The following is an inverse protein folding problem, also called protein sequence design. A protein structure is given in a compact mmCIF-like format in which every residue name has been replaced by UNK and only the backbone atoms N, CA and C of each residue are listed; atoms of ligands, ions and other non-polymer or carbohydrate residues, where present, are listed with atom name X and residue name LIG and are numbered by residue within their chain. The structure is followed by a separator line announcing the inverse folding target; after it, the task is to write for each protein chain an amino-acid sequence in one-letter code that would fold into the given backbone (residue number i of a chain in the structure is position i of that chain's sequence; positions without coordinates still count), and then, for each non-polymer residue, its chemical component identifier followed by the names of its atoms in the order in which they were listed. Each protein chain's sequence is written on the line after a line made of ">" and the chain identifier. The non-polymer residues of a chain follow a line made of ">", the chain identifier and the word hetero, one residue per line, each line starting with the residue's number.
data_IF_311050945537
#
_entry.id   IF_311050945537
#
_cell.length_a   1.000
_cell.length_b   1.000
_cell.length_c   1.000
_cell.angle_alpha   90.00
_cell.angle_beta   90.00
_cell.angle_gamma   90.00
#
_symmetry.space_group_name_H-M   'P 1'
#
loop_
_entity.id
_entity.type
_entity.pdbx_description
1 polymer ?
#
# COMPACT_ATOMS: atom_id res chain seq x y z
N UNK A 1 -57.00 4.45 -38.15
CA UNK A 1 -56.00 2.66 -39.28
C UNK A 1 -54.52 4.45 -39.62
N UNK A 2 -53.67 3.53 -39.77
CA UNK A 2 -52.79 2.83 -38.77
C UNK A 2 -51.56 2.95 -39.23
N UNK A 3 -51.02 3.21 -38.18
CA UNK A 3 -49.51 2.40 -37.63
C UNK A 3 -48.08 2.42 -38.39
N UNK A 4 -47.20 2.66 -37.60
CA UNK A 4 -45.66 2.20 -38.00
C UNK A 4 -44.76 3.07 -38.62
N UNK A 5 -43.87 4.30 -38.04
CA UNK A 5 -42.54 3.88 -37.85
C UNK A 5 -42.10 4.57 -37.25
N UNK A 6 -41.73 3.68 -35.63
CA UNK A 6 -41.06 4.14 -34.59
C UNK A 6 -40.54 2.92 -34.12
N UNK A 7 -39.48 2.99 -34.77
CA UNK A 7 -37.99 1.62 -34.68
C UNK A 7 -36.98 2.34 -35.60
N UNK A 8 -35.82 2.49 -35.39
CA UNK A 8 -34.99 1.69 -34.70
C UNK A 8 -33.83 2.94 -34.01
N UNK A 9 -33.36 2.84 -32.79
CA UNK A 9 -32.11 3.66 -32.12
C UNK A 9 -32.39 3.52 -30.20
N UNK A 10 -31.99 2.00 -29.77
CA UNK A 10 -32.23 2.60 -28.62
C UNK A 10 -31.41 0.39 -28.54
N UNK A 11 -30.27 0.52 -29.07
CA UNK A 11 -29.59 -0.59 -28.24
C UNK A 11 -28.17 -0.91 -28.58
N UNK A 12 -27.26 0.45 -28.21
CA UNK A 12 -25.96 0.09 -28.24
C UNK A 12 -25.33 1.62 -27.45
N UNK A 13 -25.55 1.40 -26.36
CA UNK A 13 -24.51 2.35 -25.51
C UNK A 13 -24.94 1.10 -23.77
N UNK A 14 -24.43 0.50 -24.12
CA UNK A 14 -24.59 -0.68 -22.51
C UNK A 14 -23.65 -1.32 -22.28
N UNK A 15 -22.17 -1.03 -23.23
CA UNK A 15 -21.30 -1.97 -23.08
C UNK A 15 -19.68 -1.19 -22.86
N UNK A 16 -20.11 -0.03 -22.70
CA UNK A 16 -19.13 0.79 -22.39
C UNK A 16 -18.49 1.43 -21.02
N UNK A 17 -19.15 0.56 -20.16
CA UNK A 17 -18.98 1.00 -18.35
C UNK A 17 -18.75 -0.35 -17.73
N UNK A 18 -18.13 -1.46 -18.41
CA UNK A 18 -17.44 -2.72 -17.51
C UNK A 18 -15.92 -1.79 -16.71
N UNK A 19 -15.92 -1.01 -16.13
CA UNK A 19 -14.94 -0.41 -15.70
C UNK A 19 -14.76 -1.46 -14.40
N UNK A 20 -13.21 -2.54 -15.37
CA UNK A 20 -13.10 -3.62 -14.47
C UNK A 20 -12.81 -2.73 -13.19
N UNK A 21 -13.23 -2.87 -12.05
CA UNK A 21 -12.86 -2.32 -10.37
C UNK A 21 -12.22 -3.64 -10.10
N UNK A 22 -10.71 -3.43 -11.01
CA UNK A 22 -9.54 -4.46 -9.90
C UNK A 22 -9.15 -3.12 -8.69
N UNK A 23 -9.17 -3.96 -8.06
CA UNK A 23 -9.13 -3.94 -6.38
C UNK A 23 -7.83 -3.15 -6.70
N UNK A 24 -7.44 -2.05 -6.18
CA UNK A 24 -6.34 -1.20 -5.93
C UNK A 24 -5.25 -2.95 -5.37
N UNK A 25 -4.22 -2.45 -5.88
CA UNK A 25 -2.99 -3.01 -5.58
C UNK A 25 -2.48 -2.97 -4.02
N UNK A 26 -2.71 -4.12 -3.53
CA UNK A 26 -2.51 -3.77 -2.19
C UNK A 26 -0.97 -4.03 -1.86
N UNK A 27 -0.61 -2.40 -1.17
CA UNK A 27 0.72 -2.53 -0.99
C UNK A 27 1.12 -1.87 0.32
N UNK A 28 2.09 -2.29 0.66
CA UNK A 28 3.13 -1.55 2.03
C UNK A 28 4.44 -1.00 2.15
N UNK A 29 4.29 0.32 2.05
CA UNK A 29 5.80 1.19 2.05
C UNK A 29 6.05 0.98 4.04
N UNK A 30 7.57 0.78 3.91
CA UNK A 30 7.85 0.84 5.37
C UNK A 30 9.62 1.03 5.01
N UNK A 31 10.37 1.89 5.47
CA UNK A 31 11.58 2.57 5.16
C UNK A 31 11.37 2.84 3.91
N UNK A 32 12.37 2.67 3.05
CA UNK A 32 12.39 2.86 1.41
C UNK A 32 12.49 1.53 0.62
N UNK A 33 11.40 0.96 1.54
CA UNK A 33 10.59 -0.30 0.49
C UNK A 33 9.35 -0.18 0.41
N UNK A 34 8.53 -0.60 -0.49
CA UNK A 34 7.30 -0.45 -1.19
C UNK A 34 7.41 -2.39 -1.47
N UNK A 35 6.40 -2.98 -0.86
CA UNK A 35 6.19 -4.62 -0.95
C UNK A 35 4.41 -4.50 -1.77
N UNK A 36 4.44 -5.20 -2.61
CA UNK A 36 3.45 -5.28 -3.86
C UNK A 36 3.33 -6.96 -3.74
N UNK A 37 1.63 -7.33 -3.30
CA UNK A 37 1.43 -8.91 -4.31
C UNK A 37 0.73 -8.53 -5.48
N UNK A 38 0.89 -9.08 -6.86
CA UNK A 38 0.88 -8.83 -7.88
C UNK A 38 -0.18 -9.90 -8.83
N UNK A 39 -0.31 -10.88 -7.71
CA UNK A 39 -1.10 -12.28 -8.14
C UNK A 39 -0.14 -13.25 -8.79
N UNK A 40 0.52 -13.00 -9.48
CA UNK A 40 2.08 -14.01 -9.77
C UNK A 40 3.26 -14.04 -9.42
N UNK A 41 3.45 -12.82 -8.55
CA UNK A 41 4.69 -12.47 -7.84
C UNK A 41 4.58 -11.70 -6.13
N UNK A 42 5.87 -11.59 -5.85
CA UNK A 42 5.48 -10.57 -4.75
C UNK A 42 6.85 -9.86 -5.28
N UNK A 43 6.88 -8.36 -5.68
CA UNK A 43 7.25 -7.40 -6.10
C UNK A 43 7.55 -6.51 -4.80
N UNK A 44 8.96 -6.03 -5.02
CA UNK A 44 9.95 -4.85 -4.01
C UNK A 44 10.41 -4.42 -4.77
N UNK A 45 9.80 -2.28 -4.73
CA UNK A 45 10.55 -2.13 -5.32
C UNK A 45 11.07 -0.84 -4.28
N UNK A 46 12.43 0.41 -4.62
CA UNK A 46 12.64 1.60 -3.60
C UNK A 46 11.49 2.40 -3.25
N UNK A 47 11.45 3.03 -2.48
CA UNK A 47 10.23 3.96 -2.04
C UNK A 47 10.28 5.51 -3.02
N UNK A 48 10.07 5.78 -4.20
CA UNK A 48 9.83 7.25 -4.95
C UNK A 48 11.03 8.10 -4.45
N UNK A 49 11.18 8.27 -3.26
CA UNK A 49 12.49 9.05 -2.62
C UNK A 49 13.36 8.49 -2.64
N UNK A 50 14.12 7.50 -3.48
CA UNK A 50 14.93 6.43 -2.95
C UNK A 50 15.29 5.86 -4.54
N UNK A 51 16.22 5.80 -4.66
CA UNK A 51 17.23 5.47 -5.92
C UNK A 51 17.57 3.93 -6.17
N UNK A 52 17.77 3.42 -5.23
CA UNK A 52 17.29 1.74 -4.80
C UNK A 52 17.43 1.13 -3.64
N UNK A 53 17.01 0.05 -3.53
CA UNK A 53 16.83 -0.68 -2.05
C UNK A 53 18.13 -1.37 -1.83
N UNK A 54 18.34 -1.59 -0.24
CA UNK A 54 19.43 -1.87 0.66
C UNK A 54 19.69 -3.62 0.22
N UNK A 55 19.18 -3.74 -0.10
CA UNK A 55 18.99 -5.58 -0.42
C UNK A 55 18.83 -6.08 -1.66
N UNK A 56 19.66 -7.14 -1.75
CA UNK A 56 19.24 -8.23 -2.46
C UNK A 56 18.60 -9.44 -2.38
N UNK A 57 17.97 -10.00 -3.55
CA UNK A 57 17.09 -11.65 -3.15
C UNK A 57 17.94 -12.76 -3.67
N UNK A 58 18.45 -13.59 -3.35
CA UNK A 58 19.35 -14.76 -3.49
C UNK A 58 18.80 -16.18 -2.92
N UNK A 59 18.70 -17.33 -3.55
CA UNK A 59 18.45 -18.51 -2.96
C UNK A 59 17.65 -18.75 -1.55
N UNK A 60 15.98 -17.49 -1.77
CA UNK A 60 15.11 -17.61 -1.23
C UNK A 60 15.63 -17.35 0.32
N UNK A 61 16.61 -15.98 -0.02
CA UNK A 61 16.96 -15.55 1.06
C UNK A 61 17.29 -13.56 1.03
N UNK A 62 17.07 -12.93 2.04
CA UNK A 62 17.40 -11.88 1.57
C UNK A 62 18.49 -11.14 1.99
N UNK A 63 19.56 -10.55 1.51
CA UNK A 63 20.85 -10.28 2.50
C UNK A 63 20.90 -8.84 1.97
N UNK A 64 22.15 -7.85 2.68
CA UNK A 64 22.37 -6.68 2.22
C UNK A 64 22.78 -6.13 0.77
N UNK A 65 22.90 -5.44 0.12
CA UNK A 65 23.20 -5.28 -1.13
C UNK A 65 22.86 -4.25 -1.98
N UNK A 66 22.08 -4.02 -3.13
CA UNK A 66 21.65 -2.83 -3.70
C UNK A 66 21.21 -3.68 -5.05
N UNK A 67 19.53 -3.38 -5.71
CA UNK A 67 18.96 -3.58 -6.31
C UNK A 67 18.01 -2.52 -6.89
N UNK A 68 17.86 -1.94 -7.99
CA UNK A 68 16.66 -1.44 -8.82
C UNK A 68 15.52 -2.00 -8.07
N UNK A 69 15.15 -2.73 -7.52
CA UNK A 69 13.99 -4.24 -7.37
C UNK A 69 14.05 -5.11 -7.36
N UNK A 70 13.40 -5.96 -6.78
CA UNK A 70 13.33 -7.80 -6.30
C UNK A 70 11.92 -7.99 -6.91
N UNK A 71 11.69 -9.28 -7.68
CA UNK A 71 10.52 -9.81 -8.00
C UNK A 71 10.73 -10.74 -7.56
N UNK A 72 9.93 -11.65 -6.93
CA UNK A 72 10.11 -12.81 -6.61
C UNK A 72 9.01 -13.85 -7.02
N UNK A 73 9.09 -14.58 -7.56
CA UNK A 73 7.54 -15.47 -8.51
C UNK A 73 7.20 -16.28 -7.44
N UNK A 74 5.65 -15.94 -7.10
CA UNK A 74 4.60 -16.75 -5.75
C UNK A 74 3.29 -16.42 -6.67
N UNK A 75 3.02 -17.52 -6.93
CA UNK A 75 1.71 -17.61 -8.09
C UNK A 75 0.36 -17.77 -7.02
N UNK A 76 -0.15 -16.82 -6.87
CA UNK A 76 -1.22 -16.80 -5.96
C UNK A 76 -2.02 -15.40 -5.01
N UNK A 77 -0.42 -14.67 -4.69
CA UNK A 77 -0.01 -13.60 -4.24
C UNK A 77 -0.69 -12.45 -4.32
N UNK A 78 -1.66 -12.79 -2.94
CA UNK A 78 -2.56 -11.51 -3.29
C UNK A 78 -2.72 -10.38 -1.97
N UNK A 79 -2.05 -10.49 -0.86
CA UNK A 79 -1.60 -9.43 0.25
C UNK A 79 -0.44 -10.09 0.85
N UNK A 80 -0.26 -8.77 0.99
CA UNK A 80 0.99 -8.39 2.04
C UNK A 80 1.16 -7.71 2.80
N UNK A 81 1.38 -8.41 4.32
CA UNK A 81 1.63 -7.68 5.78
C UNK A 81 2.99 -7.58 6.52
N UNK A 82 3.13 -6.56 6.66
CA UNK A 82 4.62 -6.41 7.40
C UNK A 82 4.52 -6.32 8.98
N UNK A 83 5.39 -7.54 9.55
CA UNK A 83 5.40 -7.27 11.27
C UNK A 83 6.78 -7.01 11.55
N UNK A 84 7.20 -6.37 12.10
CA UNK A 84 8.23 -5.93 12.49
C UNK A 84 9.45 -6.38 11.01
N UNK A 85 10.08 -7.57 11.26
CA UNK A 85 11.12 -7.83 10.01
C UNK A 85 10.44 -8.44 9.30
N UNK A 86 9.46 -9.25 9.85
CA UNK A 86 8.67 -10.31 8.65
C UNK A 86 7.80 -9.64 7.99
N UNK A 87 7.72 -10.27 6.33
CA UNK A 87 6.83 -10.38 5.50
C UNK A 87 6.01 -11.16 5.76
N UNK A 88 5.25 -11.18 4.91
CA UNK A 88 3.83 -12.02 5.03
C UNK A 88 2.79 -12.36 3.97
N UNK A 89 3.19 -12.69 3.17
CA UNK A 89 2.41 -12.76 2.11
C UNK A 89 1.14 -13.74 1.81
N UNK A 90 -0.16 -13.60 1.84
CA UNK A 90 -1.12 -14.49 2.00
C UNK A 90 -1.23 -15.04 -0.29
N UNK A 91 -1.94 -16.33 -0.05
CA UNK A 91 -1.44 -17.05 -1.31
C UNK A 91 -3.02 -17.21 -1.05
N UNK A 92 -3.54 -17.35 -2.33
CA UNK A 92 -5.29 -17.77 -2.94
C UNK A 92 -4.77 -19.77 -3.17
N UNK A 93 -4.08 -19.73 -3.57
CA UNK A 93 -3.35 -21.35 -3.73
C UNK A 93 -1.83 -21.63 -3.11
N UNK A 94 -1.66 -22.56 -2.86
CA UNK A 94 -0.53 -23.79 -2.71
C UNK A 94 0.11 -23.66 -3.61
N UNK A 95 1.49 -23.20 -4.10
CA UNK A 95 1.91 -23.08 -5.72
C UNK A 95 2.14 -24.50 -6.00
N UNK A 96 1.63 -24.96 -7.28
CA UNK A 96 1.79 -25.86 -7.68
C UNK A 96 3.05 -26.57 -7.75
N UNK A 97 3.11 -27.45 -7.03
CA UNK A 97 4.70 -28.61 -7.17
C UNK A 97 5.25 -28.56 -5.34
N UNK A 98 5.14 -27.58 -4.81
CA UNK A 98 5.47 -27.67 -3.34
C UNK A 98 5.07 -27.85 -1.74
N UNK A 99 5.07 -29.04 -1.74
CA UNK A 99 3.79 -29.35 -0.25
C UNK A 99 4.95 -29.03 1.10
N UNK A 100 3.51 -27.72 1.37
CA UNK A 100 3.64 -27.12 2.89
C UNK A 100 2.61 -27.84 3.75
N UNK A 101 3.41 -28.43 4.63
CA UNK A 101 2.54 -29.21 5.46
C UNK A 101 1.64 -28.27 6.03
N UNK A 102 -0.03 -28.43 6.13
CA UNK A 102 -1.05 -28.15 6.79
C UNK A 102 -1.62 -27.15 5.83
N UNK A 103 -1.14 -26.55 4.43
CA UNK A 103 -2.08 -26.01 3.28
C UNK A 103 -3.44 -26.70 3.25
N UNK A 104 -4.78 -25.97 3.71
CA UNK A 104 -5.91 -25.37 3.18
C UNK A 104 -5.31 -24.12 2.80
N UNK A 105 -7.02 -24.00 1.58
CA UNK A 105 -7.13 -23.46 0.63
C UNK A 105 -6.66 -21.98 0.55
N UNK A 106 -6.46 -21.16 1.84
CA UNK A 106 -5.88 -20.23 2.03
C UNK A 106 -4.37 -20.55 2.72
N UNK A 107 -3.07 -20.13 2.19
CA UNK A 107 -1.83 -20.11 2.87
C UNK A 107 -0.92 -18.88 3.02
N UNK A 108 -0.16 -18.51 3.64
CA UNK A 108 0.82 -17.93 3.72
C UNK A 108 2.21 -18.11 3.95
N UNK A 109 2.71 -17.24 3.40
CA UNK A 109 4.44 -17.41 2.82
C UNK A 109 5.45 -16.37 3.57
N UNK A 110 6.12 -16.52 4.58
CA UNK A 110 7.11 -15.59 5.53
C UNK A 110 7.97 -15.69 4.91
N UNK A 111 8.77 -14.15 4.88
CA UNK A 111 9.70 -13.78 4.46
C UNK A 111 10.34 -13.29 5.70
N UNK A 112 11.98 -12.86 6.05
CA UNK A 112 12.60 -11.82 7.05
C UNK A 112 13.22 -11.09 5.93
N UNK A 113 12.68 -9.86 5.97
CA UNK A 113 13.46 -8.43 4.92
C UNK A 113 13.93 -7.76 5.65
N UNK A 114 14.69 -8.16 7.04
CA UNK A 114 15.72 -7.02 7.80
C UNK A 114 16.69 -6.34 6.61
N UNK A 115 16.95 -7.00 5.80
CA UNK A 115 18.03 -6.36 5.11
C UNK A 115 17.49 -5.36 3.92
N UNK A 116 16.35 -5.68 4.01
CA UNK A 116 15.91 -4.32 2.94
C UNK A 116 14.83 -3.03 3.93
N UNK A 117 14.85 -3.38 4.96
CA UNK A 117 14.43 -2.44 6.15
C UNK A 117 15.77 -2.10 7.08
N UNK A 118 17.04 -1.54 6.24
CA UNK A 118 17.46 -1.23 7.20
C UNK A 118 17.48 -0.38 8.29
N UNK A 119 18.37 -0.08 9.72
CA UNK A 119 17.91 0.72 10.69
C UNK A 119 18.47 1.89 10.26
N UNK A 120 17.58 2.79 9.43
CA UNK A 120 17.65 4.17 9.74
C UNK A 120 17.15 4.60 10.57
N UNK A 121 16.97 5.41 11.42
CA UNK A 121 15.96 6.42 11.86
C UNK A 121 14.73 6.81 11.42
N UNK A 122 14.00 5.86 11.89
CA UNK A 122 12.25 6.28 10.88
C UNK A 122 11.18 6.51 12.10
N UNK A 123 11.41 7.87 12.24
CA UNK A 123 10.33 8.72 13.39
C UNK A 123 9.25 8.06 12.47
N UNK A 124 8.23 7.62 12.60
CA UNK A 124 6.91 7.35 12.08
C UNK A 124 6.02 8.61 12.14
N UNK A 125 5.13 9.20 11.52
CA UNK A 125 4.86 10.10 11.13
C UNK A 125 3.24 9.91 12.05
N UNK A 126 3.60 9.89 13.41
CA UNK A 126 2.73 10.01 14.50
C UNK A 126 1.63 10.83 14.45
N UNK A 127 0.20 10.92 14.72
CA UNK A 127 -0.44 11.82 14.72
C UNK A 127 -0.61 12.14 16.26
N UNK A 128 -0.66 13.57 16.67
CA UNK A 128 -0.13 13.76 18.26
C UNK A 128 -1.33 14.25 18.55
N UNK A 129 -2.18 14.25 19.75
CA UNK A 129 -3.36 15.07 20.24
C UNK A 129 -3.03 15.35 21.83
N UNK A 130 -3.10 17.12 21.76
CA UNK A 130 -2.74 17.35 23.26
C UNK A 130 -4.19 17.86 23.65
N UNK A 131 -5.25 17.13 24.01
CA UNK A 131 -6.42 17.20 24.33
C UNK A 131 -6.77 18.57 25.67
N UNK A 132 -6.10 18.44 26.35
CA UNK A 132 -5.59 19.73 27.42
C UNK A 132 -5.28 20.94 26.75
N UNK A 133 -4.76 21.57 25.54
CA UNK A 133 -4.61 22.61 24.60
C UNK A 133 -5.67 22.12 23.58
N UNK A 134 -6.42 21.24 23.04
CA UNK A 134 -7.20 21.51 22.18
C UNK A 134 -6.97 21.44 20.92
N UNK A 135 -5.46 20.37 20.87
CA UNK A 135 -4.32 20.54 19.50
C UNK A 135 -4.82 19.20 18.84
N UNK A 136 -4.38 19.18 17.71
CA UNK A 136 -4.31 17.84 17.14
C UNK A 136 -3.37 18.12 15.75
N UNK A 137 -2.03 17.20 15.36
CA UNK A 137 -1.27 17.41 14.42
C UNK A 137 -0.80 16.29 14.05
N UNK A 138 -1.51 16.38 12.62
CA UNK A 138 -1.37 15.10 11.58
C UNK A 138 -0.21 15.46 10.53
N UNK A 139 0.97 14.78 10.78
CA UNK A 139 2.12 14.89 9.85
C UNK A 139 1.92 14.36 8.62
N UNK A 140 2.60 15.14 7.55
CA UNK A 140 2.95 14.55 6.56
C UNK A 140 1.94 14.17 5.29
N UNK A 141 0.40 14.87 5.94
CA UNK A 141 -0.95 15.21 4.67
C UNK A 141 -0.78 15.22 3.28
N UNK A 142 -0.65 15.16 2.31
CA UNK A 142 -0.37 15.20 1.18
C UNK A 142 -1.91 16.14 0.37
N UNK A 143 -1.91 17.05 -0.05
CA UNK A 143 -2.65 17.87 -0.51
C UNK A 143 -2.24 18.28 -1.68
N UNK A 144 -2.36 18.22 -3.05
CA UNK A 144 -2.50 19.28 -4.63
C UNK A 144 -1.15 18.88 -4.32
N UNK A 145 -0.75 17.74 -4.01
CA UNK A 145 1.48 17.26 -4.82
C UNK A 145 1.96 17.82 -3.47
N UNK A 146 1.52 18.24 -2.38
CA UNK A 146 2.11 19.14 -1.60
C UNK A 146 1.92 18.50 -0.03
N UNK A 147 3.26 18.58 0.19
CA UNK A 147 3.12 17.93 1.71
C UNK A 147 2.74 18.95 2.92
N UNK A 148 2.08 18.28 3.99
CA UNK A 148 1.73 19.55 4.87
C UNK A 148 1.80 18.65 6.11
N UNK A 149 1.93 19.42 7.34
CA UNK A 149 1.17 19.15 8.80
C UNK A 149 0.44 19.94 9.05
N UNK A 150 -0.62 19.20 9.61
CA UNK A 150 -2.22 19.37 9.79
C UNK A 150 -2.35 19.70 10.92
N UNK A 151 -2.68 21.05 11.16
CA UNK A 151 -2.79 21.29 13.19
C UNK A 151 -3.87 21.42 12.86
N UNK A 152 -5.19 21.20 13.63
CA UNK A 152 -6.61 21.37 13.96
C UNK A 152 -5.96 21.78 16.04
N UNK A 153 -7.07 23.38 15.44
CA UNK A 153 -6.96 23.94 17.11
C UNK A 153 -8.28 23.77 16.89
N UNK A 154 -8.71 23.35 18.79
CA UNK A 154 -10.05 23.71 19.04
C UNK A 154 -10.24 25.14 19.71
N UNK A 155 -11.76 25.24 18.64
CA UNK A 155 -12.33 27.08 19.34
C UNK A 155 -13.15 27.06 20.65
N UNK A 156 -12.67 27.10 21.66
CA UNK A 156 -12.96 27.33 23.19
C UNK A 156 -13.15 25.92 23.36
N UNK A 157 -14.68 25.98 23.86
CA UNK A 157 -14.96 24.35 24.97
C UNK A 157 -15.98 23.34 23.75
N UNK A 158 -15.69 23.73 21.86
CA UNK A 158 -16.78 23.47 21.26
C UNK A 158 -16.04 22.49 20.78
N UNK A 159 -17.25 22.11 19.92
CA UNK A 159 -16.18 20.80 19.25
C UNK A 159 -16.11 20.65 17.53
N UNK A 160 -15.85 22.64 17.40
CA UNK A 160 -15.64 23.60 16.09
C UNK A 160 -13.53 23.59 16.44
N UNK A 161 -13.56 22.84 15.22
CA UNK A 161 -11.94 22.61 14.81
C UNK A 161 -11.53 24.07 14.05
N UNK A 162 -10.32 24.32 14.36
CA UNK A 162 -9.68 25.24 13.10
C UNK A 162 -8.94 24.35 12.84
N UNK A 163 -8.69 23.80 11.10
CA UNK A 163 -7.86 23.70 10.41
C UNK A 163 -6.91 24.40 9.62
N UNK A 164 -5.20 24.41 9.66
CA UNK A 164 -4.55 24.74 9.56
C UNK A 164 -3.23 23.92 9.11
N UNK A 165 -2.91 24.50 7.66
CA UNK A 165 -2.52 23.48 6.83
C UNK A 165 -0.42 24.28 7.12
N UNK A 166 0.39 23.83 8.15
CA UNK A 166 1.26 24.74 8.18
C UNK A 166 2.59 23.92 7.91
N UNK A 167 3.60 24.60 6.91
CA UNK A 167 4.46 24.35 6.41
C UNK A 167 5.72 23.54 7.36
N UNK A 168 5.64 22.20 7.16
CA UNK A 168 6.85 21.70 7.57
C UNK A 168 6.90 20.08 7.53
N UNK A 169 7.48 19.76 6.70
CA UNK A 169 7.87 18.23 6.02
C UNK A 169 8.32 17.19 7.35
N UNK A 170 7.67 16.14 7.30
CA UNK A 170 8.01 15.30 8.27
C UNK A 170 9.20 15.49 8.72
N UNK A 171 9.31 15.33 9.99
CA UNK A 171 10.99 15.41 10.60
C UNK A 171 10.80 14.12 11.60
#
# INVERSE_FOLDING_TARGET
>A
MKNLFLSLSFAVIGSALSLSSHADQMTIAKGHAVFMATGTSLTILPDPSSEQLSCTYNNGVFSSGSSAGIEIPLPGAVDVKLAGNDLYVATLKAPAGLPIPGAAENSYVKYDVSACLPDVPFTPSIARADLAAGELVIPCVLVDGQEYNVVMNQRGNSMNWEVIFADSGCQ
#
